data_IF_375002040695
#
_entry.id   IF_375002040695
#
_cell.length_a   1.000
_cell.length_b   1.000
_cell.length_c   1.000
_cell.angle_alpha   90.00
_cell.angle_beta   90.00
_cell.angle_gamma   90.00
#
_symmetry.space_group_name_H-M   'P 1'
#
loop_
_entity.id
_entity.type
_entity.pdbx_description
1 polymer ?
#
# COMPACT_ATOMS: atom_id res chain seq x y z
N UNK A 1 -45.28 11.97 10.93
CA UNK A 1 -45.42 11.83 9.21
C UNK A 1 -45.25 12.67 8.57
N UNK A 2 -44.03 13.00 8.41
CA UNK A 2 -44.00 14.46 7.39
C UNK A 2 -43.56 14.36 6.21
N UNK A 3 -44.16 14.60 4.84
CA UNK A 3 -43.84 14.12 3.60
C UNK A 3 -42.83 14.81 2.75
N UNK A 4 -42.05 13.73 1.80
CA UNK A 4 -41.45 14.07 1.18
C UNK A 4 -41.48 14.56 -0.36
N UNK A 5 -40.43 15.71 -1.02
CA UNK A 5 -40.56 16.49 -2.16
C UNK A 5 -39.40 15.59 -3.15
N UNK A 6 -40.17 14.60 -4.02
CA UNK A 6 -39.45 13.96 -4.72
C UNK A 6 -38.94 15.38 -6.08
N UNK A 7 -38.12 14.68 -6.88
CA UNK A 7 -37.49 15.32 -8.50
C UNK A 7 -35.86 15.67 -8.65
N UNK A 8 -35.26 15.32 -9.24
CA UNK A 8 -35.83 14.88 -10.63
C UNK A 8 -34.21 14.16 -11.38
N UNK A 9 -34.91 13.11 -12.28
CA UNK A 9 -34.05 12.44 -12.74
C UNK A 9 -33.80 13.35 -14.22
N UNK A 10 -32.10 13.77 -14.37
CA UNK A 10 -31.38 14.36 -15.58
C UNK A 10 -30.79 13.58 -16.08
N UNK A 11 -31.11 12.60 -17.01
CA UNK A 11 -30.04 12.01 -18.02
C UNK A 11 -29.35 12.66 -18.89
N UNK A 12 -28.50 13.05 -18.87
CA UNK A 12 -27.50 13.98 -20.11
C UNK A 12 -26.24 12.57 -21.04
N UNK A 13 -26.98 12.54 -22.02
CA UNK A 13 -26.22 11.68 -23.33
C UNK A 13 -25.74 13.02 -24.24
N UNK A 14 -24.37 13.41 -24.08
CA UNK A 14 -23.41 13.62 -25.51
C UNK A 14 -22.41 12.42 -25.73
N UNK A 15 -22.37 12.83 -27.66
CA UNK A 15 -22.25 12.11 -28.56
C UNK A 15 -20.40 12.22 -28.77
N UNK A 16 -20.28 10.83 -29.28
CA UNK A 16 -18.79 10.41 -30.49
C UNK A 16 -18.24 12.18 -30.87
N UNK A 17 -17.09 11.76 -30.58
CA UNK A 17 -16.36 12.55 -32.00
C UNK A 17 -15.30 11.48 -31.67
N UNK A 18 -15.24 11.10 -33.19
CA UNK A 18 -14.02 10.22 -33.93
C UNK A 18 -13.00 11.21 -34.76
N UNK A 19 -11.43 11.00 -33.92
CA UNK A 19 -10.58 11.73 -35.30
C UNK A 19 -9.22 10.73 -34.70
N UNK A 20 -8.82 9.76 -35.64
CA UNK A 20 -8.28 9.86 -37.42
C UNK A 20 -7.01 10.48 -37.10
N UNK A 21 -5.46 9.45 -37.10
CA UNK A 21 -4.80 9.82 -37.75
C UNK A 21 -3.86 8.37 -38.20
N UNK A 22 -3.99 8.32 -39.44
CA UNK A 22 -3.73 7.40 -40.24
C UNK A 22 -2.07 7.42 -40.15
N UNK A 23 -0.64 7.01 -40.13
CA UNK A 23 0.52 6.77 -40.71
C UNK A 23 1.04 5.39 -41.09
N UNK A 24 1.15 5.72 -42.68
CA UNK A 24 1.52 4.67 -43.37
C UNK A 24 2.95 4.39 -43.34
N UNK A 25 2.88 3.02 -43.06
CA UNK A 25 4.80 2.98 -43.34
C UNK A 25 5.11 1.66 -43.58
N UNK A 26 4.78 1.04 -44.35
CA UNK A 26 5.49 -0.47 -44.77
C UNK A 26 6.46 -0.65 -44.86
N UNK A 27 7.28 -1.79 -44.70
CA UNK A 27 8.38 -2.53 -45.00
C UNK A 27 8.42 -4.12 -44.56
N UNK A 28 7.78 -4.77 -45.58
CA UNK A 28 8.01 -6.21 -45.21
C UNK A 28 9.29 -7.06 -45.82
N UNK A 29 9.70 -8.17 -45.38
CA UNK A 29 10.87 -9.04 -45.00
C UNK A 29 11.79 -9.26 -45.79
N UNK A 30 12.76 -9.87 -45.76
CA UNK A 30 13.27 -10.33 -46.36
C UNK A 30 14.56 -12.23 -45.47
N UNK A 31 14.19 -13.00 -45.73
CA UNK A 31 15.10 -14.04 -45.33
C UNK A 31 16.05 -14.69 -45.71
N UNK A 32 16.87 -15.41 -44.77
CA UNK A 32 18.25 -15.83 -45.05
C UNK A 32 19.15 -15.53 -43.80
N UNK A 33 20.27 -16.87 -43.34
CA UNK A 33 19.64 -17.95 -43.21
C UNK A 33 20.78 -18.88 -41.70
N UNK A 34 20.49 -20.10 -41.73
CA UNK A 34 20.94 -20.72 -40.56
C UNK A 34 22.16 -20.40 -39.96
N UNK A 35 22.31 -20.58 -38.65
CA UNK A 35 22.04 -22.14 -37.91
C UNK A 35 22.82 -22.62 -37.12
N UNK A 36 22.95 -22.30 -35.72
CA UNK A 36 24.24 -23.43 -35.02
C UNK A 36 23.29 -24.14 -34.38
N UNK A 37 23.62 -24.74 -33.43
CA UNK A 37 22.96 -26.27 -32.65
C UNK A 37 23.03 -25.83 -30.99
N UNK A 38 21.85 -25.99 -30.55
CA UNK A 38 21.36 -26.50 -29.13
C UNK A 38 22.38 -26.17 -28.30
N UNK A 39 22.03 -25.07 -27.36
CA UNK A 39 22.01 -24.72 -25.86
C UNK A 39 20.51 -24.84 -25.61
N UNK A 40 20.04 -25.61 -24.67
CA UNK A 40 18.90 -25.38 -23.92
C UNK A 40 18.62 -24.36 -23.06
N UNK A 41 17.37 -23.53 -23.21
CA UNK A 41 17.73 -22.77 -22.20
C UNK A 41 17.22 -22.77 -20.90
N UNK A 42 17.86 -22.78 -20.14
CA UNK A 42 17.90 -22.51 -19.03
C UNK A 42 16.52 -21.94 -17.96
N UNK A 43 16.20 -22.81 -17.75
CA UNK A 43 15.00 -22.36 -16.75
C UNK A 43 15.19 -21.42 -16.08
N UNK A 44 14.68 -19.90 -16.89
CA UNK A 44 14.76 -18.57 -15.90
C UNK A 44 13.47 -18.84 -14.91
N UNK A 45 14.35 -19.17 -13.85
CA UNK A 45 13.97 -18.91 -12.29
C UNK A 45 12.34 -18.52 -11.81
N UNK A 46 11.97 -19.60 -11.38
CA UNK A 46 10.66 -18.78 -10.42
C UNK A 46 11.13 -17.67 -9.69
N UNK A 47 9.97 -16.70 -10.35
CA UNK A 47 10.16 -14.84 -9.88
C UNK A 47 9.07 -15.02 -8.32
N UNK A 48 9.73 -16.05 -7.19
CA UNK A 48 9.10 -15.67 -6.05
C UNK A 48 9.30 -13.97 -5.70
N UNK A 49 8.57 -13.46 -5.24
CA UNK A 49 8.23 -12.08 -5.03
C UNK A 49 9.83 -11.30 -4.51
N UNK A 50 9.84 -10.44 -5.32
CA UNK A 50 11.43 -9.62 -5.24
C UNK A 50 11.06 -8.90 -3.74
N UNK A 51 12.08 -9.14 -2.81
CA UNK A 51 11.81 -8.17 -1.48
C UNK A 51 11.99 -6.86 -1.43
N UNK A 52 11.06 -6.19 -1.06
CA UNK A 52 10.51 -4.84 -0.74
C UNK A 52 11.19 -4.19 -0.58
N UNK A 53 12.02 -3.31 -0.77
CA UNK A 53 12.61 -1.78 -0.21
C UNK A 53 11.80 -1.38 0.19
N UNK A 54 12.21 -0.62 1.46
CA UNK A 54 11.96 0.15 2.65
C UNK A 54 11.31 1.43 1.56
N UNK A 55 9.76 1.41 2.18
CA UNK A 55 9.41 3.23 1.65
C UNK A 55 9.97 4.02 2.64
N UNK A 56 11.09 4.40 2.24
CA UNK A 56 11.66 5.95 2.85
C UNK A 56 11.31 6.10 4.79
N UNK A 57 11.93 6.78 5.12
CA UNK A 57 12.28 7.52 6.63
C UNK A 57 11.09 7.75 7.06
N UNK A 58 11.02 7.18 8.44
CA UNK A 58 10.70 8.11 9.50
C UNK A 58 11.07 8.67 10.46
N UNK A 59 11.26 10.20 10.36
CA UNK A 59 12.18 11.32 11.26
C UNK A 59 12.17 10.79 12.76
N UNK A 60 11.17 10.40 13.18
CA UNK A 60 11.39 10.58 14.72
C UNK A 60 11.34 8.64 15.23
N UNK A 61 11.06 7.97 14.13
CA UNK A 61 11.35 6.72 14.87
C UNK A 61 11.86 5.47 13.92
N UNK A 62 12.96 5.03 14.24
CA UNK A 62 13.66 3.83 13.33
C UNK A 62 12.82 3.08 12.71
N UNK A 63 13.04 3.21 10.95
CA UNK A 63 12.93 2.05 10.53
C UNK A 63 12.76 0.59 10.86
N UNK A 64 12.18 0.04 11.15
CA UNK A 64 12.29 -1.49 11.49
C UNK A 64 13.49 -2.60 10.62
N UNK A 65 14.10 -2.85 11.35
CA UNK A 65 14.90 -3.70 10.48
C UNK A 65 14.59 -4.60 9.73
N UNK A 66 13.23 -5.19 9.69
CA UNK A 66 12.59 -6.16 9.10
C UNK A 66 11.82 -5.29 8.36
N UNK A 67 11.25 -3.78 8.31
CA UNK A 67 10.50 -3.49 6.86
C UNK A 67 11.41 -3.45 5.53
N UNK A 68 12.95 -3.45 5.78
CA UNK A 68 14.12 -3.73 4.91
C UNK A 68 13.69 -5.36 3.93
N UNK A 69 14.55 -4.97 2.97
CA UNK A 69 13.63 -6.15 1.61
C UNK A 69 14.45 -7.59 2.07
N UNK A 70 13.84 -8.29 2.95
CA UNK A 70 13.33 -9.21 3.44
C UNK A 70 12.18 -10.15 2.87
N UNK A 71 12.39 -11.58 2.95
CA UNK A 71 11.18 -12.25 3.16
C UNK A 71 10.55 -12.03 3.53
N UNK A 72 9.66 -11.17 3.98
CA UNK A 72 8.99 -11.24 5.88
C UNK A 72 7.78 -12.42 5.28
N UNK A 73 7.25 -13.34 7.23
CA UNK A 73 5.92 -14.14 6.97
C UNK A 73 4.80 -13.18 5.75
N UNK A 74 4.04 -14.31 5.77
CA UNK A 74 2.74 -13.66 5.12
C UNK A 74 1.43 -13.83 6.00
N UNK A 75 0.98 -13.02 6.97
CA UNK A 75 0.09 -13.26 7.66
C UNK A 75 -1.58 -13.12 6.73
N UNK A 76 -1.47 -12.60 5.31
CA UNK A 76 -2.59 -12.41 4.64
C UNK A 76 -2.34 -11.68 3.68
N UNK A 77 -3.21 -11.24 2.49
CA UNK A 77 -2.90 -10.74 0.95
C UNK A 77 -4.58 -10.28 1.02
N UNK A 78 -4.37 -8.62 0.77
CA UNK A 78 -5.59 -8.32 0.40
C UNK A 78 -5.14 -7.42 -1.23
N UNK A 79 -5.95 -7.21 -1.68
CA UNK A 79 -6.07 -6.35 -3.18
C UNK A 79 -7.19 -5.50 -2.86
N UNK A 80 -6.90 -4.13 -3.38
CA UNK A 80 -7.63 -2.73 -3.82
C UNK A 80 -7.14 -1.85 -4.63
N UNK A 81 -7.80 -1.46 -5.23
CA UNK A 81 -7.35 -0.33 -6.43
C UNK A 81 -6.13 -0.30 -7.13
N UNK A 82 -5.84 -2.34 -7.87
CA UNK A 82 -4.77 -1.79 -8.28
C UNK A 82 -3.47 -2.15 -7.49
N UNK A 83 -3.87 -2.19 -6.08
CA UNK A 83 -2.72 -2.70 -5.04
C UNK A 83 -2.94 -3.90 -4.39
N UNK A 84 -1.46 -4.18 -4.12
CA UNK A 84 -1.59 -6.00 -3.42
C UNK A 84 -1.23 -5.23 -1.70
N UNK A 85 -1.71 -5.83 -0.91
CA UNK A 85 -1.03 -5.29 0.33
C UNK A 85 -0.33 -6.87 0.78
N UNK A 86 0.12 -7.19 1.24
CA UNK A 86 0.61 -8.35 2.29
C UNK A 86 0.79 -7.86 3.61
N UNK A 87 0.04 -8.25 4.34
CA UNK A 87 0.20 -8.23 6.07
C UNK A 87 1.55 -9.09 6.41
N UNK A 88 2.34 -8.83 6.99
CA UNK A 88 3.61 -9.49 7.36
C UNK A 88 4.01 -9.53 8.69
N UNK A 89 3.61 -8.80 9.81
CA UNK A 89 3.86 -8.88 11.05
C UNK A 89 3.09 -7.80 12.16
N UNK A 90 2.71 -8.02 12.53
CA UNK A 90 1.76 -7.15 14.14
C UNK A 90 3.11 -7.50 15.51
N UNK A 91 3.44 -7.08 15.60
CA UNK A 91 4.97 -7.09 16.92
C UNK A 91 4.32 -5.78 18.09
N UNK A 92 4.02 -6.59 18.85
CA UNK A 92 4.61 -5.90 20.06
C UNK A 92 6.02 -5.00 20.47
N UNK A 93 6.51 -3.59 20.83
CA UNK A 93 7.32 -2.74 20.93
C UNK A 93 7.28 -2.10 22.15
N UNK A 94 6.18 -1.85 23.16
CA UNK A 94 5.82 -1.62 24.05
C UNK A 94 4.71 -2.23 25.01
N UNK A 95 4.51 -2.38 26.40
CA UNK A 95 3.19 -2.43 26.63
C UNK A 95 2.44 -2.00 26.09
N UNK A 96 1.91 -0.86 25.19
CA UNK A 96 0.76 0.00 24.38
C UNK A 96 1.12 0.51 23.35
N UNK A 97 1.81 -0.75 23.04
CA UNK A 97 2.03 0.00 21.08
C UNK A 97 2.89 -1.86 20.66
N UNK A 98 2.26 -1.53 19.12
CA UNK A 98 2.82 -2.63 18.43
C UNK A 98 2.93 -1.73 16.84
N UNK A 99 4.22 -2.27 16.21
CA UNK A 99 4.15 -2.09 14.64
C UNK A 99 3.63 -3.20 13.79
N UNK A 100 2.88 -2.72 13.18
CA UNK A 100 2.19 -3.36 12.32
C UNK A 100 3.63 -2.94 10.40
N UNK A 101 3.22 -4.29 10.43
CA UNK A 101 4.18 -4.13 8.85
C UNK A 101 3.91 -4.87 7.69
N UNK A 102 3.65 -4.52 6.60
CA UNK A 102 3.30 -4.81 5.67
C UNK A 102 4.29 -4.68 4.35
N UNK A 103 3.75 -5.23 3.06
CA UNK A 103 4.33 -5.32 1.98
C UNK A 103 3.20 -4.78 0.70
N UNK A 104 3.97 -3.35 0.12
CA UNK A 104 2.77 -2.96 -1.41
C UNK A 104 3.24 -3.58 -2.05
N UNK A 105 2.19 -4.02 -3.07
CA UNK A 105 3.10 -4.22 -4.23
C UNK A 105 1.58 -3.52 -5.58
N UNK A 106 2.38 -3.09 -6.77
CA UNK A 106 1.42 -2.15 -7.39
C UNK A 106 0.95 -3.18 -9.00
N UNK A 107 -0.06 -3.26 -9.00
CA UNK A 107 -0.24 -3.83 -10.75
C UNK A 107 0.33 -2.92 -12.02
N UNK A 108 0.40 -1.29 -11.96
CA UNK A 108 0.27 -0.59 -12.74
C UNK A 108 0.93 0.85 -11.39
N UNK A 109 1.38 1.84 -12.30
CA UNK A 109 2.12 3.02 -11.48
C UNK A 109 0.44 3.71 -10.75
N UNK A 110 1.01 3.56 -9.12
CA UNK A 110 -0.60 3.60 -8.28
C UNK A 110 -0.40 4.79 -7.35
N UNK A 111 -1.12 5.92 -7.26
CA UNK A 111 -0.87 7.00 -6.26
C UNK A 111 -1.31 6.48 -5.32
N UNK A 112 -0.74 6.19 -3.79
CA UNK A 112 -0.69 5.72 -2.55
C UNK A 112 -1.25 6.82 -1.49
N UNK A 113 -1.90 8.46 -2.40
CA UNK A 113 -2.58 9.26 -1.14
C UNK A 113 -3.30 9.13 -0.35
N UNK A 114 -4.15 7.68 -0.75
CA UNK A 114 -5.57 7.25 -0.24
C UNK A 114 -4.99 6.14 1.46
N UNK A 115 -3.31 6.02 1.34
CA UNK A 115 -3.06 5.49 2.12
C UNK A 115 -2.86 6.60 3.84
N UNK A 116 -2.65 7.68 3.75
CA UNK A 116 -2.99 8.79 5.13
C UNK A 116 -3.82 8.76 5.67
N UNK A 117 -4.00 8.68 6.77
CA UNK A 117 -5.40 9.22 7.85
C UNK A 117 -6.27 10.24 7.15
N UNK A 118 -7.36 10.42 7.25
CA UNK A 118 -8.08 11.77 7.21
C UNK A 118 -7.87 13.12 7.67
N UNK A 119 -7.27 13.99 6.52
CA UNK A 119 -6.61 14.98 7.59
C UNK A 119 -5.21 15.59 7.36
N UNK A 120 -4.49 13.88 7.31
CA UNK A 120 -3.22 13.99 7.65
C UNK A 120 -2.11 13.95 6.10
N UNK A 121 -2.92 13.59 4.88
CA UNK A 121 -2.50 13.12 3.80
C UNK A 121 -1.57 14.51 3.22
N UNK A 122 -1.32 15.67 3.59
CA UNK A 122 -0.43 16.47 3.74
C UNK A 122 -0.02 17.24 4.23
N UNK A 123 1.34 17.71 4.73
CA UNK A 123 1.76 18.01 5.84
C UNK A 123 3.19 19.02 5.50
N UNK A 124 2.86 19.93 5.74
CA UNK A 124 4.53 21.38 5.31
C UNK A 124 5.15 21.44 6.45
N UNK A 125 6.34 20.69 5.99
CA UNK A 125 7.64 20.30 7.29
C UNK A 125 8.19 21.64 7.03
N UNK A 126 8.30 23.39 7.78
CA UNK A 126 8.85 24.34 7.56
C UNK A 126 8.96 25.23 6.53
N UNK A 127 7.72 25.30 5.73
CA UNK A 127 7.36 26.20 4.71
C UNK A 127 8.21 25.75 3.37
N UNK A 128 8.80 25.28 3.36
CA UNK A 128 9.47 24.20 1.96
C UNK A 128 9.25 22.76 2.09
N UNK A 129 7.93 22.73 0.74
CA UNK A 129 7.43 21.31 0.35
C UNK A 129 8.61 20.35 0.85
N UNK A 130 8.22 19.22 1.70
CA UNK A 130 7.71 18.38 0.54
C UNK A 130 6.22 17.55 1.26
N UNK A 131 4.68 17.17 0.80
CA UNK A 131 4.06 17.03 1.19
C UNK A 131 4.33 15.42 1.64
N UNK A 132 4.48 15.16 2.89
CA UNK A 132 5.08 13.64 3.78
C UNK A 132 3.50 12.76 3.61
N UNK A 133 3.44 12.21 2.79
CA UNK A 133 2.30 11.40 2.06
C UNK A 133 2.89 9.80 3.60
N UNK A 134 2.07 9.95 4.25
CA UNK A 134 2.21 8.68 4.82
C UNK A 134 1.18 7.39 4.88
N UNK A 135 1.91 6.37 5.43
CA UNK A 135 1.21 4.97 5.21
C UNK A 135 0.55 4.62 6.92
N UNK A 136 -0.35 6.26 7.30
CA UNK A 136 -0.93 6.16 8.39
C UNK A 136 -2.60 5.92 8.48
N UNK A 137 -3.28 5.45 7.42
CA UNK A 137 -4.36 4.78 7.42
C UNK A 137 -4.63 3.72 7.90
N UNK A 138 -4.08 3.16 8.97
CA UNK A 138 -3.75 1.94 9.71
C UNK A 138 -4.70 1.90 10.96
N UNK A 139 -5.39 0.84 11.69
CA UNK A 139 -5.78 1.09 12.77
C UNK A 139 -6.30 -0.52 13.09
N UNK A 140 -6.05 -0.65 14.72
CA UNK A 140 -6.21 -1.91 15.10
C UNK A 140 -7.38 -1.81 16.16
N UNK A 141 -8.53 -3.24 16.61
CA UNK A 141 -9.66 -3.47 17.50
C UNK A 141 -9.16 -4.90 17.88
N UNK A 142 -9.57 -4.80 19.15
CA UNK A 142 -9.71 -6.46 19.64
C UNK A 142 -10.69 -6.92 20.07
N UNK A 143 -11.13 -8.04 19.96
CA UNK A 143 -12.26 -8.68 20.40
C UNK A 143 -12.48 -8.34 21.71
N UNK A 144 -13.80 -7.72 21.80
CA UNK A 144 -14.11 -7.45 23.52
C UNK A 144 -14.06 -6.19 23.67
N UNK A 145 -12.90 -5.46 23.22
CA UNK A 145 -12.30 -4.19 23.34
C UNK A 145 -13.04 -3.09 22.42
N UNK A 146 -14.17 -2.55 22.81
CA UNK A 146 -14.68 -1.07 21.98
C UNK A 146 -13.65 -0.30 21.40
N UNK A 147 -12.85 -0.23 22.02
CA UNK A 147 -11.53 0.82 21.24
C UNK A 147 -11.05 0.33 19.84
N UNK A 148 -10.83 1.42 19.15
CA UNK A 148 -10.20 1.50 18.04
C UNK A 148 -8.78 2.33 18.49
N UNK A 149 -7.75 1.80 18.32
CA UNK A 149 -6.35 2.02 18.30
C UNK A 149 -5.67 2.62 17.25
N UNK A 150 -5.23 3.59 16.96
CA UNK A 150 -4.49 4.69 16.33
C UNK A 150 -3.11 4.52 15.90
N UNK A 151 -2.44 5.14 14.56
CA UNK A 151 -0.64 5.40 15.01
C UNK A 151 -0.55 6.23 15.59
N UNK A 152 0.66 5.99 16.39
CA UNK A 152 1.48 7.03 17.25
C UNK A 152 1.61 7.75 16.23
N UNK A 153 1.62 9.18 16.82
CA UNK A 153 1.57 10.18 16.05
C UNK A 153 3.18 11.49 17.48
N UNK A 154 4.08 12.29 16.92
CA UNK A 154 4.59 13.34 17.87
C UNK A 154 3.74 14.21 18.09
N UNK A 155 4.40 15.07 18.58
CA UNK A 155 3.23 16.51 19.07
C UNK A 155 3.53 17.36 17.63
N UNK A 156 4.35 17.30 17.17
CA UNK A 156 4.03 18.10 15.68
C UNK A 156 2.66 17.46 14.84
N UNK A 157 2.60 16.54 15.08
CA UNK A 157 1.27 15.21 14.56
C UNK A 157 1.87 14.40 13.39
N UNK A 158 3.28 14.35 13.23
CA UNK A 158 4.27 13.50 12.19
C UNK A 158 3.43 11.59 12.46
N UNK A 159 3.41 10.99 11.50
CA UNK A 159 2.76 9.74 12.09
C UNK A 159 4.29 8.61 12.24
N UNK A 160 4.42 7.98 13.18
CA UNK A 160 5.30 6.62 13.43
C UNK A 160 5.38 6.09 12.41
N UNK A 161 5.15 6.82 10.93
CA UNK A 161 5.20 5.36 10.14
C UNK A 161 5.91 5.53 8.77
N UNK A 162 5.92 4.63 7.82
CA UNK A 162 6.70 5.01 6.44
C UNK A 162 5.73 6.52 5.89
N UNK A 163 6.90 7.35 5.48
CA UNK A 163 6.41 8.40 5.13
C UNK A 163 7.06 8.89 3.80
N UNK A 164 6.91 9.99 2.74
CA UNK A 164 7.33 9.71 1.55
C UNK A 164 6.86 8.87 0.64
N UNK A 165 5.48 8.43 0.55
CA UNK A 165 5.25 7.47 -0.22
C UNK A 165 4.29 8.00 -1.09
N UNK A 166 4.46 8.47 -2.22
CA UNK A 166 3.58 9.04 -3.35
C UNK A 166 2.99 8.53 -4.54
N UNK A 167 3.97 7.58 -4.70
CA UNK A 167 3.75 6.31 -6.15
C UNK A 167 4.48 5.15 -5.59
N UNK A 168 3.95 4.17 -6.24
CA UNK A 168 4.55 2.89 -6.85
C UNK A 168 4.26 2.33 -8.05
N UNK A 169 5.41 1.97 -8.43
CA UNK A 169 5.73 1.96 -10.16
C UNK A 169 4.79 0.80 -10.27
N UNK A 170 4.39 0.48 -11.59
CA UNK A 170 3.67 -0.81 -11.34
C UNK A 170 5.03 -2.31 -11.74
N UNK A 171 4.47 -3.44 -11.28
CA UNK A 171 5.66 -4.48 -10.69
C UNK A 171 6.31 -4.27 -9.52
N UNK A 172 6.81 -3.30 -9.28
CA UNK A 172 7.48 -2.79 -8.11
C UNK A 172 6.83 -3.32 -6.44
N UNK A 173 7.37 -3.38 -5.73
CA UNK A 173 6.94 -3.53 -4.23
C UNK A 173 7.91 -2.60 -3.10
N UNK A 174 7.00 -2.54 -1.93
CA UNK A 174 7.59 -1.34 -0.83
C UNK A 174 6.99 -1.84 0.48
N UNK A 175 7.97 -2.23 1.16
CA UNK A 175 7.93 -2.25 2.94
C UNK A 175 7.35 -1.25 3.17
N UNK A 176 6.58 -1.74 4.37
CA UNK A 176 5.75 -0.17 4.42
C UNK A 176 5.86 -0.96 6.25
N UNK A 177 5.58 0.24 7.42
CA UNK A 177 5.15 -0.09 8.63
C UNK A 177 4.70 1.20 9.09
N UNK A 178 3.45 1.22 10.68
CA UNK A 178 3.13 2.16 10.60
C UNK A 178 3.35 1.38 12.51
N UNK A 179 3.70 2.28 13.53
CA UNK A 179 3.32 2.10 15.07
C UNK A 179 2.03 2.52 15.34
N UNK A 180 1.48 1.72 16.11
CA UNK A 180 -0.18 1.71 16.77
C UNK A 180 -0.56 1.55 17.76
N UNK A 181 -0.98 2.27 18.53
CA UNK A 181 -1.30 1.90 20.15
C UNK A 181 -2.11 0.63 20.22
N UNK A 182 -1.77 -0.29 21.31
CA UNK A 182 -2.66 -1.33 21.30
C UNK A 182 -2.96 -1.67 22.95
N UNK A 183 -4.05 -2.43 23.02
CA UNK A 183 -4.34 -3.71 23.64
C UNK A 183 -3.18 -3.79 24.77
N UNK A 184 -2.60 -3.84 26.10
CA UNK A 184 -1.18 -4.34 26.57
C UNK A 184 -1.09 -5.75 26.34
N UNK A 185 -2.53 -6.62 26.73
CA UNK A 185 -2.41 -8.09 26.72
C UNK A 185 -3.61 -8.84 25.17
N UNK A 186 -3.30 -7.91 24.13
CA UNK A 186 -3.97 -8.51 23.04
C UNK A 186 -3.36 -9.40 22.39
N UNK A 187 -3.28 -10.80 22.22
CA UNK A 187 -2.75 -12.04 21.48
C UNK A 187 -3.07 -11.72 19.93
N UNK A 188 -4.53 -11.60 19.94
CA UNK A 188 -5.18 -11.55 18.74
C UNK A 188 -5.73 -10.31 18.40
N UNK A 189 -5.57 -9.44 17.04
CA UNK A 189 -6.13 -8.15 16.75
C UNK A 189 -6.81 -8.13 15.53
N UNK A 190 -7.58 -7.30 15.29
CA UNK A 190 -8.09 -6.97 13.64
C UNK A 190 -7.38 -5.79 13.18
N UNK A 191 -6.92 -5.58 12.44
CA UNK A 191 -5.64 -4.36 11.27
C UNK A 191 -6.91 -4.48 10.53
N UNK A 192 -6.87 -3.19 9.94
CA UNK A 192 -7.75 -2.29 9.27
C UNK A 192 -6.75 -1.42 8.73
N UNK A 193 -6.78 -1.32 7.20
CA UNK A 193 -5.93 -0.48 6.30
C UNK A 193 -6.85 -0.14 5.81
N UNK A 194 -6.58 1.10 5.51
CA UNK A 194 -7.69 1.97 4.52
C UNK A 194 -7.83 1.17 2.80
N UNK A 195 -8.58 0.97 2.74
CA UNK A 195 -9.38 0.06 0.72
C UNK A 195 -9.41 -0.81 1.36
N UNK A 196 -8.40 -1.61 1.98
CA UNK A 196 -8.72 -3.10 1.76
C UNK A 196 -9.12 -3.44 3.22
N UNK A 197 -10.11 -4.36 2.79
CA UNK A 197 -10.49 -5.95 3.47
C UNK A 197 -10.06 -6.04 4.76
N UNK A 198 -10.67 -5.89 5.69
CA UNK A 198 -9.53 -6.04 7.32
C UNK A 198 -9.12 -7.06 7.48
N UNK A 199 -7.69 -7.60 8.13
CA UNK A 199 -7.01 -8.38 8.45
C UNK A 199 -7.61 -8.93 9.42
N UNK A 200 -8.47 -10.46 10.25
CA UNK A 200 -8.89 -10.76 11.63
C UNK A 200 -8.24 -11.65 11.90
N UNK A 201 -8.22 -11.45 13.37
CA UNK A 201 -7.67 -12.62 13.77
C UNK A 201 -6.21 -13.14 13.90
N UNK A 202 -5.24 -11.26 13.76
CA UNK A 202 -4.10 -11.74 13.13
C UNK A 202 -3.16 -11.62 14.61
N UNK A 203 -1.97 -12.60 14.57
CA UNK A 203 -1.44 -13.10 16.03
C UNK A 203 -0.78 -11.20 16.32
N UNK A 204 -0.88 -11.23 17.83
CA UNK A 204 0.40 -10.36 18.44
C UNK A 204 1.47 -11.08 18.55
N UNK A 205 2.89 -10.74 18.06
CA UNK A 205 4.28 -11.29 18.31
C UNK A 205 4.40 -10.97 19.38
N UNK A 206 5.60 -10.73 19.81
CA UNK A 206 6.88 -10.06 20.80
C UNK A 206 7.62 -9.71 20.43
#
# INVERSE_FOLDING_TARGET
MRPRPLLAVGAVVVALMLTGCTDDGGTEPDPSASGSPGAPPASADGSGPSAAGPGASASTFPVPAQAQPSPLPNLGTREAGGLTLTLNAVRRVSPEAVVVEGTLVAKSTTPLLNLAEPGFAVRQEGGERPSTYEFSAVSLSAAGDPKVYLPLRDDKGFCACTQGIQFLDGGKSMGVYTYVTAPEQAENVTVTVARFAPFTDVPVTQ
#
